data_IF_429695414470
#
_entry.id   IF_429695414470
#
_cell.length_a   1.000
_cell.length_b   1.000
_cell.length_c   1.000
_cell.angle_alpha   90.00
_cell.angle_beta   90.00
_cell.angle_gamma   90.00
#
_symmetry.space_group_name_H-M   'P 1'
#
loop_
_entity.id
_entity.type
_entity.pdbx_description
1 polymer ?
#
# COMPACT_ATOMS: atom_id res chain seq x y z
N UNK A 1 -21.75 19.79 33.94
CA UNK A 1 -21.52 18.30 33.07
C UNK A 1 -19.94 17.92 33.41
N UNK A 2 -20.01 17.18 34.35
CA UNK A 2 -18.05 16.93 34.81
C UNK A 2 -17.95 15.81 33.56
N UNK A 3 -17.19 16.45 32.79
CA UNK A 3 -16.37 15.51 32.02
C UNK A 3 -15.38 14.64 32.17
N UNK A 4 -15.31 13.23 31.45
CA UNK A 4 -13.68 12.38 32.35
C UNK A 4 -12.91 12.99 31.38
N UNK A 5 -11.73 13.70 32.38
CA UNK A 5 -10.56 14.33 31.72
C UNK A 5 -10.00 12.97 31.36
N UNK A 6 -9.87 11.51 31.24
CA UNK A 6 -9.04 10.60 30.77
C UNK A 6 -8.99 10.66 29.11
N UNK A 7 -7.76 9.83 28.49
CA UNK A 7 -7.60 9.73 27.24
C UNK A 7 -8.83 9.06 26.75
N UNK A 8 -9.84 9.14 25.62
CA UNK A 8 -11.03 8.54 24.94
C UNK A 8 -11.64 8.38 25.90
N UNK A 9 -11.70 9.20 27.12
CA UNK A 9 -13.08 8.77 27.81
C UNK A 9 -12.93 7.85 28.62
N UNK A 10 -11.59 7.21 28.98
CA UNK A 10 -11.57 6.16 29.95
C UNK A 10 -11.67 4.86 29.22
N UNK A 11 -11.60 4.48 28.04
CA UNK A 11 -11.61 3.73 27.45
C UNK A 11 -10.40 3.00 26.94
N UNK A 12 -10.58 1.82 26.86
CA UNK A 12 -9.46 0.95 26.03
C UNK A 12 -9.33 1.06 25.37
N UNK A 13 -7.87 1.50 24.59
CA UNK A 13 -7.44 1.20 23.22
C UNK A 13 -6.22 0.56 22.77
N UNK A 14 -6.78 -0.54 21.79
CA UNK A 14 -5.62 -1.03 21.22
C UNK A 14 -5.67 -0.79 20.03
N UNK A 15 -4.14 -0.57 19.46
CA UNK A 15 -3.77 -0.38 18.41
C UNK A 15 -2.88 -1.36 17.74
N UNK A 16 -2.98 -1.41 16.56
CA UNK A 16 -2.14 -2.20 15.64
C UNK A 16 -1.42 -1.54 14.24
N UNK A 17 -0.14 -1.61 14.04
CA UNK A 17 0.73 -1.32 13.12
C UNK A 17 1.83 -1.74 12.98
N UNK A 18 2.79 -1.46 12.10
CA UNK A 18 4.09 -1.35 11.96
C UNK A 18 4.59 -0.22 11.68
N UNK A 19 5.41 0.59 12.54
CA UNK A 19 5.94 1.62 11.77
C UNK A 19 6.79 1.75 10.81
N UNK A 20 7.27 0.31 10.21
CA UNK A 20 8.20 0.24 8.77
C UNK A 20 7.24 0.38 7.66
N UNK A 21 6.38 0.54 8.18
CA UNK A 21 5.14 0.55 7.21
C UNK A 21 5.23 2.79 6.43
N UNK A 22 4.30 2.66 5.96
CA UNK A 22 4.48 4.31 5.15
C UNK A 22 3.83 5.51 6.11
N UNK A 23 4.43 6.41 6.11
CA UNK A 23 3.97 7.20 7.16
C UNK A 23 2.95 7.92 6.56
N UNK A 24 1.74 8.90 7.10
CA UNK A 24 0.81 9.35 7.09
C UNK A 24 0.93 9.89 5.90
N UNK A 25 0.06 10.30 4.66
CA UNK A 25 0.15 10.88 3.62
C UNK A 25 -0.87 12.61 4.57
N UNK A 26 -0.05 13.65 3.94
CA UNK A 26 -0.08 14.79 4.28
C UNK A 26 0.08 15.57 2.82
N UNK A 27 -1.26 15.78 1.96
CA UNK A 27 -1.06 16.57 0.70
C UNK A 27 -0.53 18.03 0.67
N UNK A 28 0.96 17.90 -0.06
CA UNK A 28 1.64 19.02 -0.11
C UNK A 28 2.52 19.13 1.14
N UNK A 29 2.29 18.48 2.07
CA UNK A 29 2.94 18.38 3.03
C UNK A 29 4.51 18.51 3.25
N UNK A 30 5.51 19.46 3.91
CA UNK A 30 6.60 18.68 3.91
C UNK A 30 7.00 17.63 4.99
N UNK A 31 8.36 17.51 5.09
CA UNK A 31 8.78 16.17 5.80
C UNK A 31 8.91 16.54 7.18
N UNK A 32 8.74 17.69 8.32
CA UNK A 32 8.50 17.49 9.49
C UNK A 32 7.05 17.70 9.39
N UNK A 33 5.66 18.25 9.03
CA UNK A 33 4.53 18.21 8.95
C UNK A 33 4.20 16.48 8.63
N UNK A 34 4.62 15.39 7.63
CA UNK A 34 4.34 14.21 8.01
C UNK A 34 5.16 13.91 9.34
N UNK A 35 6.10 14.09 9.89
CA UNK A 35 6.68 13.75 11.00
C UNK A 35 5.75 13.44 12.04
N UNK A 36 5.25 15.16 12.33
CA UNK A 36 4.07 15.65 13.34
C UNK A 36 2.78 15.10 13.26
N UNK A 37 2.40 14.47 11.95
CA UNK A 37 1.24 13.40 12.25
C UNK A 37 0.82 12.26 12.51
N UNK A 38 2.41 11.69 12.67
CA UNK A 38 2.40 10.41 13.16
C UNK A 38 1.98 10.28 14.40
N UNK A 39 1.79 8.95 14.94
CA UNK A 39 1.43 8.92 16.24
C UNK A 39 2.39 8.93 17.52
N UNK A 40 3.39 8.70 17.22
CA UNK A 40 4.79 8.61 17.49
C UNK A 40 4.74 10.18 18.57
N UNK A 41 4.83 11.59 17.60
CA UNK A 41 4.80 12.65 18.10
C UNK A 41 3.35 12.91 19.09
N UNK A 42 2.55 11.83 18.94
CA UNK A 42 1.64 12.41 19.38
C UNK A 42 2.01 12.99 21.16
N UNK A 43 1.18 13.77 21.69
CA UNK A 43 0.97 13.76 23.46
C UNK A 43 0.62 12.54 24.39
N UNK A 44 -0.29 11.92 23.38
CA UNK A 44 -0.18 10.70 23.86
C UNK A 44 0.26 9.29 23.73
N UNK A 45 1.16 9.47 22.64
CA UNK A 45 2.33 8.20 23.02
C UNK A 45 2.35 8.16 23.90
N UNK A 46 2.70 9.19 25.05
CA UNK A 46 3.52 8.93 26.33
C UNK A 46 2.47 7.90 27.68
N UNK A 47 1.23 7.90 27.00
CA UNK A 47 0.22 6.73 27.72
C UNK A 47 0.39 5.54 27.10
N UNK A 48 0.79 5.23 26.09
CA UNK A 48 0.70 4.03 25.40
C UNK A 48 1.81 3.26 26.06
N UNK A 49 1.25 1.95 25.82
CA UNK A 49 2.37 0.87 26.18
C UNK A 49 2.74 -0.23 25.10
N UNK A 50 3.95 0.08 24.51
CA UNK A 50 4.21 -0.76 23.30
C UNK A 50 4.84 -2.32 23.26
N UNK A 51 3.69 -3.12 22.81
CA UNK A 51 3.94 -4.62 22.92
C UNK A 51 4.49 -4.90 21.33
N UNK A 52 5.61 -5.70 21.19
CA UNK A 52 6.30 -6.39 19.86
C UNK A 52 5.87 -7.24 19.78
N UNK A 53 5.22 -8.01 18.67
CA UNK A 53 5.15 -9.10 17.95
C UNK A 53 6.47 -9.61 17.62
N UNK A 54 7.12 -10.31 17.42
CA UNK A 54 8.49 -10.90 17.29
C UNK A 54 8.74 -11.97 16.21
N UNK A 55 7.26 -12.93 15.82
CA UNK A 55 7.71 -13.78 15.24
C UNK A 55 6.56 -13.44 13.46
N UNK A 56 7.14 -13.20 12.65
CA UNK A 56 6.86 -13.12 11.07
C UNK A 56 6.25 -14.72 10.62
N UNK A 57 4.86 -14.43 11.02
CA UNK A 57 3.71 -15.54 10.29
C UNK A 57 3.58 -15.82 8.91
N UNK A 58 4.11 -14.53 8.19
CA UNK A 58 4.08 -14.86 6.67
C UNK A 58 4.70 -15.12 5.71
N UNK A 59 6.15 -15.09 6.80
CA UNK A 59 7.76 -15.53 5.43
C UNK A 59 8.45 -16.56 6.48
N UNK A 60 7.43 -17.41 7.30
CA UNK A 60 7.67 -18.20 8.35
C UNK A 60 9.01 -19.32 7.27
N UNK A 61 8.43 -19.62 6.24
CA UNK A 61 9.25 -20.78 5.17
C UNK A 61 10.27 -20.31 4.49
N UNK A 62 10.54 -18.99 4.35
CA UNK A 62 11.58 -18.43 3.64
C UNK A 62 12.78 -17.06 5.21
N UNK A 63 12.84 -17.88 5.50
CA UNK A 63 14.39 -17.18 6.59
C UNK A 63 14.97 -15.99 6.34
N UNK A 64 15.60 -16.00 4.49
CA UNK A 64 16.56 -15.28 4.02
C UNK A 64 15.58 -14.08 3.66
N UNK A 65 14.47 -14.46 2.99
CA UNK A 65 13.70 -13.38 2.26
C UNK A 65 13.09 -12.30 3.68
N UNK A 66 12.45 -12.78 4.60
CA UNK A 66 11.88 -12.22 6.10
C UNK A 66 12.88 -11.62 6.96
N UNK A 67 14.65 -12.18 6.70
CA UNK A 67 15.85 -10.96 7.45
C UNK A 67 15.83 -10.08 6.82
N UNK A 68 15.86 -10.13 5.49
CA UNK A 68 16.68 -9.21 4.01
C UNK A 68 15.42 -8.16 4.64
N UNK A 69 13.95 -8.32 4.43
CA UNK A 69 12.30 -7.20 4.63
C UNK A 69 12.72 -6.52 5.96
N UNK A 70 13.29 -7.80 6.93
CA UNK A 70 13.21 -6.70 8.35
C UNK A 70 14.52 -5.95 7.93
N UNK A 71 16.01 -5.83 7.39
CA UNK A 71 16.74 -4.91 7.56
C UNK A 71 16.46 -3.84 6.61
N UNK A 72 15.40 -4.12 5.38
CA UNK A 72 15.02 -3.26 4.74
C UNK A 72 14.01 -2.08 5.55
N UNK A 73 13.32 -2.91 6.25
CA UNK A 73 12.19 -2.33 7.50
C UNK A 73 12.79 -1.48 8.36
N UNK A 74 14.30 -1.44 8.96
CA UNK A 74 14.75 -1.31 10.12
C UNK A 74 15.92 -0.07 9.70
N UNK A 75 16.13 -0.11 7.98
CA UNK A 75 17.13 0.73 7.83
C UNK A 75 18.83 0.14 7.70
N UNK A 76 18.83 -0.79 7.78
CA UNK A 76 19.87 -1.54 8.18
C UNK A 76 20.76 -2.02 6.79
N UNK A 77 19.57 -2.17 6.31
CA UNK A 77 20.09 -2.87 4.64
C UNK A 77 21.23 -1.86 4.10
N UNK A 78 22.38 -2.48 3.07
CA UNK A 78 23.48 -1.65 2.88
C UNK A 78 22.31 -0.76 1.32
N UNK A 79 22.44 0.84 1.34
CA UNK A 79 22.29 1.33 0.75
C UNK A 79 23.66 1.69 -0.85
N UNK A 80 22.80 1.91 -2.28
CA UNK A 80 23.78 2.15 -2.61
C UNK A 80 23.40 4.12 -3.22
N UNK A 81 24.14 4.53 -4.12
CA UNK A 81 23.73 5.78 -4.29
C UNK A 81 22.02 6.47 -4.04
N UNK A 82 22.09 7.83 -3.49
CA UNK A 82 20.60 8.37 -3.29
C UNK A 82 20.11 7.61 -2.51
N UNK A 83 20.82 6.58 -1.51
CA UNK A 83 19.93 5.96 -0.29
C UNK A 83 19.02 4.91 -0.47
N UNK A 84 19.10 4.65 -2.05
CA UNK A 84 18.65 3.07 -2.72
C UNK A 84 19.09 2.05 -2.34
N UNK A 85 18.19 0.82 -2.14
CA UNK A 85 18.66 -0.33 -1.84
C UNK A 85 18.86 -1.18 -3.21
N UNK A 86 19.94 -2.20 -3.08
CA UNK A 86 20.01 -2.80 -3.95
C UNK A 86 19.25 -4.12 -3.96
N UNK A 87 18.05 -4.60 -5.23
CA UNK A 87 17.31 -5.32 -4.97
C UNK A 87 18.00 -6.78 -5.52
N UNK A 88 18.03 -7.46 -4.56
CA UNK A 88 19.06 -8.86 -5.17
C UNK A 88 18.25 -9.03 -6.15
N UNK A 89 19.46 -9.26 -7.61
CA UNK A 89 19.53 -10.07 -8.69
C UNK A 89 18.29 -11.23 -8.58
N UNK A 90 18.35 -12.26 -7.89
CA UNK A 90 17.28 -13.27 -8.21
C UNK A 90 15.75 -13.07 -7.86
N UNK A 91 15.41 -11.64 -7.27
CA UNK A 91 14.10 -10.86 -7.35
C UNK A 91 14.34 -9.81 -7.98
N UNK A 92 14.65 -9.81 -9.11
CA UNK A 92 14.51 -8.15 -9.90
C UNK A 92 14.63 -9.10 -11.40
N UNK A 93 13.90 -8.36 -12.24
CA UNK A 93 13.77 -8.39 -13.87
C UNK A 93 14.64 -7.39 -14.59
N UNK A 94 15.26 -7.73 -15.49
CA UNK A 94 16.16 -6.53 -16.09
C UNK A 94 15.22 -5.81 -17.12
N UNK A 95 15.24 -4.38 -17.20
CA UNK A 95 14.49 -3.68 -17.57
C UNK A 95 15.20 -3.19 -19.52
N UNK A 96 14.36 -4.12 -20.32
CA UNK A 96 14.81 -4.00 -21.42
C UNK A 96 14.02 -3.30 -22.60
N UNK A 97 12.98 -2.10 -21.70
CA UNK A 97 11.99 -1.65 -22.56
C UNK A 97 10.50 -2.19 -22.73
N UNK A 98 9.88 -1.61 -23.36
CA UNK A 98 8.41 -1.66 -23.40
C UNK A 98 7.85 -2.97 -23.15
N UNK A 99 8.76 -3.90 -24.04
CA UNK A 99 8.68 -5.18 -23.78
C UNK A 99 8.87 -5.94 -22.63
N UNK A 100 9.28 -5.78 -21.58
CA UNK A 100 9.58 -5.83 -20.58
C UNK A 100 7.99 -5.92 -19.55
N UNK A 101 7.29 -5.23 -20.06
CA UNK A 101 5.84 -4.87 -19.22
C UNK A 101 5.34 -6.49 -20.03
N UNK A 102 5.35 -6.50 -21.01
CA UNK A 102 4.63 -7.74 -21.31
C UNK A 102 5.32 -8.96 -20.90
N UNK A 103 6.48 -9.08 -20.33
CA UNK A 103 7.22 -10.19 -19.72
C UNK A 103 7.02 -10.11 -18.11
N UNK A 104 6.54 -9.16 -17.62
CA UNK A 104 6.29 -8.68 -16.22
C UNK A 104 4.73 -9.27 -15.85
N UNK A 105 3.77 -8.94 -17.29
CA UNK A 105 2.26 -9.41 -17.03
C UNK A 105 2.52 -11.00 -17.58
N UNK A 106 3.22 -11.78 -18.13
CA UNK A 106 3.47 -12.92 -18.36
C UNK A 106 3.95 -13.73 -17.28
N UNK A 107 4.84 -13.16 -16.51
CA UNK A 107 5.75 -14.03 -15.27
C UNK A 107 4.24 -14.03 -14.56
N UNK A 108 3.58 -12.99 -14.28
CA UNK A 108 2.68 -12.94 -12.74
C UNK A 108 1.31 -13.41 -13.43
N UNK A 109 1.12 -13.50 -14.76
CA UNK A 109 -0.41 -13.96 -15.09
C UNK A 109 0.18 -14.72 -16.34
N UNK A 110 0.49 -16.09 -16.45
CA UNK A 110 1.21 -17.24 -17.24
C UNK A 110 -0.10 -17.38 -18.28
N UNK A 111 -0.49 -17.22 -19.00
CA UNK A 111 -1.72 -17.78 -20.56
C UNK A 111 -2.90 -16.88 -20.09
N UNK A 112 -3.06 -16.13 -19.52
CA UNK A 112 -3.88 -14.62 -19.11
C UNK A 112 -5.18 -14.90 -20.08
N UNK A 113 -5.15 -14.47 -21.15
CA UNK A 113 -6.26 -15.67 -22.36
C UNK A 113 -7.04 -16.89 -22.10
N UNK A 114 -6.48 -17.38 -21.50
CA UNK A 114 -6.92 -18.62 -21.38
C UNK A 114 -7.46 -18.79 -19.97
N UNK A 115 -7.72 -17.97 -19.22
CA UNK A 115 -8.29 -17.74 -17.24
C UNK A 115 -9.16 -16.96 -17.15
N UNK A 116 -9.79 -16.03 -18.60
CA UNK A 116 -10.77 -14.89 -17.88
C UNK A 116 -11.91 -15.67 -17.29
N UNK A 117 -11.85 -16.80 -17.01
CA UNK A 117 -13.30 -17.11 -15.92
C UNK A 117 -12.86 -18.61 -14.82
N UNK A 118 -11.72 -18.19 -14.45
CA UNK A 118 -10.70 -19.06 -13.50
C UNK A 118 -10.35 -18.09 -12.49
N UNK A 119 -11.36 -18.25 -11.52
CA UNK A 119 -11.67 -17.19 -10.20
C UNK A 119 -10.16 -17.93 -9.15
N UNK A 120 -9.94 -19.01 -9.25
CA UNK A 120 -8.85 -19.41 -8.43
C UNK A 120 -7.66 -18.57 -8.94
N UNK A 121 -7.32 -18.48 -10.19
CA UNK A 121 -6.13 -18.33 -10.80
C UNK A 121 -5.87 -16.74 -10.63
N UNK A 122 -7.26 -15.81 -10.46
CA UNK A 122 -7.09 -14.34 -10.56
C UNK A 122 -6.91 -14.03 -9.20
N UNK A 123 -7.63 -14.97 -8.04
CA UNK A 123 -7.34 -13.87 -6.51
C UNK A 123 -5.78 -14.29 -6.22
N UNK A 124 -5.35 -15.01 -6.42
CA UNK A 124 -3.70 -15.48 -6.02
C UNK A 124 -2.67 -14.64 -6.64
N UNK A 125 -2.61 -13.37 -7.81
CA UNK A 125 -2.15 -12.52 -8.60
C UNK A 125 -2.31 -11.12 -8.47
N UNK A 126 -1.31 -10.66 -8.44
CA UNK A 126 -1.31 -9.50 -8.62
C UNK A 126 0.08 -8.26 -9.09
N UNK A 127 -0.04 -7.50 -9.25
CA UNK A 127 1.31 -6.56 -9.75
C UNK A 127 0.65 -5.36 -8.84
N UNK A 128 1.73 -4.55 -8.77
CA UNK A 128 2.11 -3.40 -7.83
C UNK A 128 2.72 -2.89 -8.42
N UNK A 129 2.01 -1.19 -8.39
CA UNK A 129 3.35 -0.48 -9.15
C UNK A 129 3.15 0.99 -7.65
N UNK A 130 4.39 2.44 -8.16
CA UNK A 130 3.97 3.27 -6.68
C UNK A 130 3.20 3.79 -7.52
N UNK A 131 2.83 4.44 -8.44
CA UNK A 131 2.41 5.21 -9.72
C UNK A 131 1.24 4.82 -10.43
N UNK A 132 -0.07 5.62 -9.91
CA UNK A 132 -1.08 5.29 -11.10
C UNK A 132 -1.40 5.20 -12.39
N UNK A 133 -0.63 6.00 -13.10
CA UNK A 133 0.11 5.84 -13.99
C UNK A 133 0.46 4.61 -14.83
N UNK A 134 1.17 4.13 -14.00
CA UNK A 134 1.94 2.57 -14.43
C UNK A 134 0.71 1.16 -14.29
N UNK A 135 0.14 2.42 -13.21
CA UNK A 135 -0.97 1.02 -13.38
C UNK A 135 -1.94 1.30 -14.19
N UNK A 136 -2.25 1.90 -14.57
CA UNK A 136 -3.20 2.21 -16.03
C UNK A 136 -2.56 1.59 -17.18
N UNK A 137 -1.34 2.14 -17.06
CA UNK A 137 -0.49 1.16 -18.43
C UNK A 137 -1.17 -0.19 -18.45
N UNK A 138 -0.27 -1.05 -17.22
CA UNK A 138 -0.22 -2.40 -17.14
C UNK A 138 -1.87 -2.48 -17.00
N UNK A 139 -2.88 -2.33 -16.19
CA UNK A 139 -4.09 -2.58 -16.50
C UNK A 139 -4.89 -2.28 -17.90
N UNK A 140 -4.27 -1.69 -18.30
CA UNK A 140 -4.86 -1.25 -19.99
C UNK A 140 -4.06 -2.75 -20.82
N UNK A 141 -2.55 -2.34 -20.77
CA UNK A 141 -2.05 -4.04 -21.49
C UNK A 141 -2.50 -5.79 -20.80
N UNK A 142 -3.19 -5.67 -19.62
CA UNK A 142 -3.52 -6.83 -19.06
C UNK A 142 -4.97 -7.40 -19.72
N UNK A 143 -5.72 -6.16 -19.58
CA UNK A 143 -7.45 -6.45 -20.42
C UNK A 143 -6.96 -6.30 -21.33
N UNK A 144 -6.13 -5.84 -22.06
CA UNK A 144 -6.18 -6.24 -23.76
C UNK A 144 -5.65 -7.33 -24.01
N UNK A 145 -4.80 -8.12 -23.34
CA UNK A 145 -4.76 -10.01 -23.28
C UNK A 145 -5.90 -10.63 -23.19
N UNK A 146 -6.99 -10.38 -22.36
CA UNK A 146 -8.18 -11.19 -21.94
C UNK A 146 -9.11 -11.22 -23.20
N UNK A 147 -9.57 -12.48 -23.74
CA UNK A 147 -10.50 -12.63 -25.01
C UNK A 147 -11.88 -12.64 -24.52
N UNK A 148 -12.17 -11.87 -23.88
CA UNK A 148 -13.56 -11.18 -23.87
C UNK A 148 -14.39 -10.09 -24.75
N UNK A 149 -15.37 -10.09 -24.17
CA UNK A 149 -16.02 -8.87 -24.80
C UNK A 149 -15.61 -7.05 -23.68
N UNK A 150 -15.60 -6.67 -24.23
CA UNK A 150 -15.59 -5.12 -23.27
C UNK A 150 -16.52 -4.54 -23.10
N UNK A 151 -17.01 -4.43 -21.95
CA UNK A 151 -17.61 -3.55 -21.23
C UNK A 151 -17.55 -2.29 -20.82
N UNK A 152 -18.02 -0.91 -21.08
CA UNK A 152 -17.56 0.45 -20.55
C UNK A 152 -18.68 0.46 -19.46
N UNK A 153 -18.53 1.07 -18.13
CA UNK A 153 -19.10 1.13 -17.25
C UNK A 153 -18.54 3.29 -17.01
N UNK A 154 -19.79 3.89 -17.20
CA UNK A 154 -19.54 5.18 -17.13
C UNK A 154 -20.01 5.42 -15.70
N UNK A 155 -19.01 6.40 -15.11
CA UNK A 155 -19.84 7.35 -13.64
C UNK A 155 -20.60 8.22 -14.03
N UNK A 156 -21.19 8.69 -13.28
CA UNK A 156 -22.59 9.57 -12.92
C UNK A 156 -21.99 10.97 -11.87
N UNK A 157 -21.80 11.16 -12.41
CA UNK A 157 -20.84 13.06 -11.51
C UNK A 157 -21.70 13.94 -11.60
N UNK A 158 -22.28 14.71 -10.51
CA UNK A 158 -23.13 15.88 -10.26
C UNK A 158 -22.74 16.52 -9.37
N UNK A 159 -22.31 18.19 -9.55
CA UNK A 159 -21.88 19.08 -8.96
C UNK A 159 -23.01 19.39 -7.46
N UNK A 160 -22.96 19.47 -6.40
CA UNK A 160 -24.39 19.88 -6.01
C UNK A 160 -24.46 21.73 -6.20
N UNK A 161 -25.44 22.12 -6.39
CA UNK A 161 -26.03 23.55 -6.55
C UNK A 161 -25.66 24.17 -5.76
N UNK A 162 -25.04 25.27 -5.61
CA UNK A 162 -24.80 26.37 -4.53
C UNK A 162 -25.66 26.50 -3.17
N UNK A 163 -27.08 26.24 -3.89
CA UNK A 163 -27.67 26.64 -2.62
C UNK A 163 -28.49 25.58 -1.92
N UNK A 164 -27.68 24.90 -1.99
CA UNK A 164 -27.43 23.67 -0.37
C UNK A 164 -26.85 23.45 0.71
N UNK A 165 -27.43 24.48 1.41
CA UNK A 165 -26.36 25.19 2.91
C UNK A 165 -26.68 23.26 3.42
N UNK A 166 -24.88 23.44 3.53
CA UNK A 166 -24.83 21.85 4.09
C UNK A 166 -25.10 22.32 5.85
N UNK A 167 -25.79 21.42 6.32
CA UNK A 167 -25.87 21.29 7.20
C UNK A 167 -25.09 20.09 7.87
N UNK A 168 -24.11 21.03 8.99
CA UNK A 168 -22.81 19.83 9.52
C UNK A 168 -23.55 19.09 10.63
N UNK A 169 -24.14 17.71 10.29
CA UNK A 169 -24.48 16.58 10.65
C UNK A 169 -22.94 16.19 11.36
N UNK A 170 -22.70 16.37 12.49
CA UNK A 170 -21.20 15.87 13.22
C UNK A 170 -21.37 14.31 13.64
N UNK A 171 -20.59 12.96 13.08
CA UNK A 171 -20.51 12.01 13.37
C UNK A 171 -20.01 11.86 14.78
#
# INVERSE_FOLDING_TARGET
MLGVYLPFGGKVMILGGDFRQVLPIIINGTKSQIIKASIVESSLWSSVKVLNLSENMRAQHDPHFSDFLLRVGYGDEPTIENDMIRIPNSMAMHWEGENSIDELINANFPNLSSHIYDTDYMENRAIITPLNDDVNKLNEKAINALLGEEVTYNSFDSVPDDNVICTHRSF
#
